data_IF_970973588558
#
_entry.id   IF_970973588558
#
_cell.length_a   1.000
_cell.length_b   1.000
_cell.length_c   1.000
_cell.angle_alpha   90.00
_cell.angle_beta   90.00
_cell.angle_gamma   90.00
#
_symmetry.space_group_name_H-M   'P 1'
#
loop_
_entity.id
_entity.type
_entity.pdbx_description
1 polymer ?
#
# COMPACT_ATOMS: atom_id res chain seq x y z
N UNK A 1 -25.20 -10.85 12.99
CA UNK A 1 -25.69 -10.48 11.67
C UNK A 1 -24.90 -11.43 10.57
N UNK A 2 -25.73 -12.64 10.08
CA UNK A 2 -25.15 -13.46 9.26
C UNK A 2 -24.79 -12.98 7.59
N UNK A 3 -23.53 -12.80 7.39
CA UNK A 3 -23.36 -12.19 6.07
C UNK A 3 -24.00 -13.02 5.26
N UNK A 4 -24.44 -11.91 4.19
CA UNK A 4 -25.36 -12.47 3.07
C UNK A 4 -24.69 -13.82 2.40
N UNK A 5 -24.96 -14.52 1.73
CA UNK A 5 -25.24 -15.74 0.73
C UNK A 5 -24.35 -15.26 0.03
N UNK A 6 -23.27 -16.23 0.51
CA UNK A 6 -22.29 -17.55 -0.40
C UNK A 6 -21.51 -16.35 -1.57
N UNK A 7 -20.80 -15.29 -2.10
CA UNK A 7 -20.11 -14.85 -3.11
C UNK A 7 -19.19 -15.60 -2.86
N UNK A 8 -18.49 -16.70 -3.46
CA UNK A 8 -17.67 -17.74 -3.69
C UNK A 8 -16.76 -17.33 -4.42
N UNK A 9 -15.27 -16.69 -3.59
CA UNK A 9 -13.87 -16.11 -4.42
C UNK A 9 -13.90 -16.88 -6.02
N UNK A 10 -14.01 -18.13 -5.94
CA UNK A 10 -13.83 -18.45 -7.36
C UNK A 10 -14.79 -18.25 -8.62
N UNK A 11 -16.08 -17.92 -7.45
CA UNK A 11 -17.09 -17.06 -8.74
C UNK A 11 -16.52 -15.78 -9.56
N UNK A 12 -16.61 -15.07 -8.44
CA UNK A 12 -15.88 -13.39 -8.57
C UNK A 12 -14.91 -13.70 -9.73
N UNK A 13 -13.89 -14.35 -9.64
CA UNK A 13 -12.58 -14.43 -10.12
C UNK A 13 -12.87 -14.89 -11.85
N UNK A 14 -13.85 -16.04 -11.59
CA UNK A 14 -14.27 -16.79 -12.83
C UNK A 14 -15.33 -15.50 -13.88
N UNK A 15 -15.40 -14.84 -13.52
CA UNK A 15 -16.05 -13.77 -14.62
C UNK A 15 -15.84 -12.58 -14.86
N UNK A 16 -14.39 -12.71 -14.31
CA UNK A 16 -13.69 -10.96 -14.05
C UNK A 16 -13.56 -11.24 -15.80
N UNK A 17 -13.60 -9.73 -16.72
CA UNK A 17 -13.56 -9.22 -17.90
C UNK A 17 -12.30 -9.29 -17.72
N UNK A 18 -11.58 -9.55 -18.65
CA UNK A 18 -9.93 -9.67 -19.13
C UNK A 18 -9.30 -9.39 -20.67
N UNK A 19 -8.53 -8.29 -19.96
CA UNK A 19 -7.27 -7.93 -21.47
C UNK A 19 -6.88 -8.84 -22.19
N UNK A 20 -6.68 -8.66 -23.15
CA UNK A 20 -6.41 -9.23 -24.50
C UNK A 20 -4.87 -10.41 -23.98
N UNK A 21 -4.59 -11.48 -24.21
CA UNK A 21 -3.31 -12.25 -23.64
C UNK A 21 -1.90 -11.51 -23.72
N UNK A 22 -1.99 -10.43 -24.94
CA UNK A 22 -1.00 -10.43 -25.71
C UNK A 22 -0.51 -8.86 -25.29
N UNK A 23 -1.76 -8.44 -24.41
CA UNK A 23 -1.24 -7.16 -23.66
C UNK A 23 -0.04 -6.79 -23.08
N UNK A 24 0.43 -5.59 -23.61
CA UNK A 24 1.88 -5.51 -22.64
C UNK A 24 1.39 -4.43 -21.34
N UNK A 25 2.10 -4.70 -20.26
CA UNK A 25 2.08 -3.65 -19.19
C UNK A 25 3.13 -2.97 -18.97
N UNK A 26 4.04 -3.28 -19.83
CA UNK A 26 5.50 -2.83 -20.00
C UNK A 26 7.00 -3.66 -19.60
N UNK A 27 7.49 -3.26 -19.96
CA UNK A 27 8.65 -4.11 -20.49
C UNK A 27 9.40 -5.04 -18.99
N UNK A 28 9.11 -3.97 -17.85
CA UNK A 28 9.39 -4.36 -16.57
C UNK A 28 8.15 -5.14 -16.01
N UNK A 29 7.02 -5.01 -15.91
CA UNK A 29 5.87 -5.98 -15.60
C UNK A 29 6.18 -7.44 -16.54
N UNK A 30 5.64 -7.10 -17.90
CA UNK A 30 5.91 -8.25 -18.91
C UNK A 30 7.10 -9.38 -18.37
N UNK A 31 8.09 -8.78 -17.95
CA UNK A 31 9.43 -9.76 -17.73
C UNK A 31 9.21 -10.11 -15.92
N UNK A 32 8.64 -9.65 -15.31
CA UNK A 32 7.98 -10.32 -13.80
C UNK A 32 6.62 -11.35 -14.25
N UNK A 33 6.14 -10.88 -14.71
CA UNK A 33 5.01 -12.00 -15.59
C UNK A 33 5.63 -12.94 -15.99
N UNK A 34 6.92 -13.32 -16.68
CA UNK A 34 7.32 -14.47 -17.60
C UNK A 34 7.93 -15.48 -15.99
N UNK A 35 8.24 -15.04 -15.14
CA UNK A 35 8.24 -16.09 -13.64
C UNK A 35 6.46 -15.76 -13.28
N UNK A 36 6.43 -14.66 -12.53
CA UNK A 36 5.23 -14.96 -11.64
C UNK A 36 4.17 -15.29 -11.99
N UNK A 37 3.59 -15.72 -13.21
CA UNK A 37 2.57 -16.14 -13.76
C UNK A 37 3.20 -17.70 -14.85
N UNK A 38 3.89 -17.75 -14.63
CA UNK A 38 4.72 -19.14 -14.99
C UNK A 38 4.14 -20.47 -14.02
N UNK A 39 3.67 -21.44 -14.53
CA UNK A 39 2.70 -22.31 -13.88
C UNK A 39 3.96 -23.03 -13.20
N UNK A 40 5.16 -23.57 -13.80
CA UNK A 40 6.41 -24.11 -13.57
C UNK A 40 7.20 -23.65 -12.25
N UNK A 41 6.78 -22.02 -12.12
CA UNK A 41 7.44 -21.36 -10.97
C UNK A 41 7.19 -21.56 -9.27
N UNK A 42 8.49 -22.16 -9.33
CA UNK A 42 8.29 -22.66 -7.09
C UNK A 42 7.74 -20.82 -6.62
N UNK A 43 6.73 -20.70 -5.46
CA UNK A 43 6.81 -19.79 -4.69
C UNK A 43 7.81 -18.51 -4.39
N UNK A 44 9.08 -19.41 -3.69
CA UNK A 44 10.15 -18.99 -3.91
C UNK A 44 11.11 -18.29 -4.90
N UNK A 45 10.69 -18.53 -6.29
CA UNK A 45 10.88 -18.24 -7.77
C UNK A 45 9.84 -16.70 -7.51
N UNK A 46 8.81 -17.06 -7.59
CA UNK A 46 7.82 -15.76 -7.58
C UNK A 46 8.45 -14.70 -6.57
N UNK A 47 8.23 -14.83 -5.23
CA UNK A 47 8.69 -13.82 -4.94
C UNK A 47 9.94 -13.36 -4.95
N UNK A 48 10.69 -13.89 -5.42
CA UNK A 48 12.38 -13.44 -6.21
C UNK A 48 12.01 -12.84 -7.02
N UNK A 49 10.96 -12.87 -7.96
CA UNK A 49 10.86 -11.66 -9.39
C UNK A 49 10.00 -10.83 -8.45
N UNK A 50 9.24 -10.63 -7.34
CA UNK A 50 8.48 -9.80 -7.37
C UNK A 50 9.19 -8.75 -6.46
N UNK A 51 9.99 -9.59 -5.42
CA UNK A 51 11.04 -8.43 -4.59
C UNK A 51 12.16 -7.92 -5.98
N UNK A 52 12.53 -8.50 -6.79
CA UNK A 52 13.63 -7.79 -8.14
C UNK A 52 12.74 -6.69 -8.24
N UNK A 53 11.30 -7.05 -8.70
CA UNK A 53 10.75 -5.67 -9.80
C UNK A 53 10.13 -4.43 -8.72
N UNK A 54 10.08 -4.97 -7.33
CA UNK A 54 9.95 -3.80 -5.90
C UNK A 54 11.16 -3.07 -6.07
N UNK A 55 12.34 -3.70 -5.63
CA UNK A 55 13.53 -2.89 -5.75
C UNK A 55 13.74 -1.87 -6.76
N UNK A 56 13.75 -1.95 -8.00
CA UNK A 56 13.82 -1.10 -8.94
C UNK A 56 12.79 -0.10 -9.91
N UNK A 57 11.60 -0.93 -9.74
CA UNK A 57 10.05 -0.17 -10.11
C UNK A 57 9.47 0.44 -9.32
N UNK A 58 8.76 -0.26 -8.41
CA UNK A 58 8.00 0.60 -7.38
C UNK A 58 8.27 1.44 -7.00
N UNK A 59 7.42 2.97 -6.84
CA UNK A 59 7.87 4.39 -6.81
C UNK A 59 8.24 4.94 -5.30
N UNK A 60 7.58 3.24 -4.39
CA UNK A 60 7.85 3.11 -3.21
C UNK A 60 9.05 3.31 -2.64
N UNK A 61 10.05 3.99 -1.84
CA UNK A 61 11.32 4.09 -1.39
C UNK A 61 11.33 2.74 -0.24
N UNK A 62 10.33 3.08 0.34
CA UNK A 62 10.08 2.03 1.76
C UNK A 62 10.15 0.72 1.34
N UNK A 63 9.64 0.61 0.42
CA UNK A 63 9.17 -1.02 -0.42
C UNK A 63 10.54 -1.53 -0.54
N UNK A 64 11.35 0.08 -1.83
CA UNK A 64 12.49 -0.68 -1.83
C UNK A 64 13.57 -1.41 -0.85
N UNK A 65 13.69 -0.09 -0.08
CA UNK A 65 14.53 -0.53 1.14
C UNK A 65 14.21 -1.82 1.74
N UNK A 66 13.07 -2.04 2.14
CA UNK A 66 12.17 -3.36 2.59
C UNK A 66 13.23 -4.90 1.72
N UNK A 67 12.85 -4.63 0.81
CA UNK A 67 13.83 -5.53 -0.07
C UNK A 67 14.81 -6.24 -0.05
N UNK A 68 15.88 -5.28 0.45
CA UNK A 68 17.06 -5.61 1.26
C UNK A 68 17.21 -6.20 2.17
N UNK A 69 16.37 -6.36 3.26
CA UNK A 69 16.14 -7.05 4.76
C UNK A 69 17.21 -8.44 5.03
N UNK A 70 17.19 -8.81 3.63
CA UNK A 70 18.27 -10.21 3.72
C UNK A 70 19.56 -9.90 3.53
N UNK A 71 19.91 -8.49 2.68
CA UNK A 71 21.53 -7.90 3.11
C UNK A 71 21.48 -7.63 4.12
N UNK A 72 21.29 -7.72 5.02
CA UNK A 72 21.48 -6.97 6.59
C UNK A 72 21.04 -6.08 6.92
N UNK A 73 20.71 -5.37 8.15
CA UNK A 73 20.01 -4.28 8.82
C UNK A 73 20.87 -3.20 8.30
N UNK A 74 21.73 -2.64 7.77
CA UNK A 74 22.69 -1.50 7.45
C UNK A 74 21.48 -1.38 6.20
N UNK A 75 21.82 -2.79 5.22
CA UNK A 75 21.23 -2.50 3.39
C UNK A 75 19.73 -1.98 3.72
N UNK A 76 18.85 -2.61 4.39
CA UNK A 76 17.39 -2.16 4.99
C UNK A 76 17.52 -1.47 5.85
N UNK A 77 18.31 -0.14 6.13
CA UNK A 77 18.25 0.27 7.48
C UNK A 77 17.07 0.27 8.74
N UNK A 78 17.38 -1.30 8.82
CA UNK A 78 16.52 -2.20 10.05
C UNK A 78 15.16 -2.06 9.75
N UNK A 79 14.46 -1.91 8.15
CA UNK A 79 13.10 -1.96 7.75
C UNK A 79 12.82 -3.20 7.28
N UNK A 80 12.33 -4.20 8.06
CA UNK A 80 11.50 -5.69 7.61
C UNK A 80 10.18 -5.34 6.78
N UNK A 81 10.30 -6.26 6.10
CA UNK A 81 8.38 -6.77 5.70
C UNK A 81 8.31 -7.94 5.80
N UNK A 82 6.80 -7.94 5.93
CA UNK A 82 6.22 -9.75 5.89
C UNK A 82 5.73 -10.02 4.31
N UNK A 83 5.38 -11.01 4.30
CA UNK A 83 4.22 -10.76 2.89
C UNK A 83 3.53 -12.35 2.78
N UNK A 84 2.31 -12.21 2.70
CA UNK A 84 1.35 -13.36 2.70
C UNK A 84 1.42 -13.60 1.22
N UNK A 85 1.35 -14.74 0.66
CA UNK A 85 1.24 -15.44 -0.98
C UNK A 85 0.34 -16.15 -0.78
N UNK A 86 -0.71 -15.33 -1.92
CA UNK A 86 -1.80 -16.37 -2.14
C UNK A 86 -1.74 -16.63 -3.59
N UNK A 87 -2.26 -17.74 -3.77
CA UNK A 87 -2.02 -18.14 -5.62
C UNK A 87 -3.43 -18.80 -5.79
N UNK A 88 -3.26 -19.46 -6.94
CA UNK A 88 -4.45 -19.73 -7.77
C UNK A 88 -5.05 -21.44 -6.91
N UNK A 89 -4.44 -22.08 -6.30
CA UNK A 89 -5.00 -23.17 -5.66
C UNK A 89 -5.37 -22.34 -4.29
N UNK A 90 -4.86 -21.55 -3.48
CA UNK A 90 -5.44 -20.70 -2.36
C UNK A 90 -7.00 -20.08 -2.36
N UNK A 91 -6.55 -19.39 -3.94
CA UNK A 91 -8.24 -18.50 -4.51
C UNK A 91 -9.11 -19.73 -4.63
N UNK A 92 -8.71 -20.98 -5.04
CA UNK A 92 -9.65 -21.97 -5.42
C UNK A 92 -10.60 -22.68 -4.18
N UNK A 93 -9.47 -22.71 -2.87
CA UNK A 93 -10.45 -23.17 -1.94
C UNK A 93 -11.16 -22.21 -1.35
N UNK A 94 -11.43 -21.18 -1.81
CA UNK A 94 -12.91 -20.22 -1.56
C UNK A 94 -12.12 -19.24 -0.47
N UNK A 95 -13.12 -18.00 -0.37
CA UNK A 95 -12.85 -17.06 0.78
C UNK A 95 -12.12 -17.61 2.01
N UNK A 96 -12.54 -17.93 2.90
CA UNK A 96 -12.52 -18.74 4.18
C UNK A 96 -11.19 -18.97 4.31
N UNK A 97 -10.69 -19.71 3.53
CA UNK A 97 -9.39 -20.34 3.58
C UNK A 97 -8.36 -19.37 3.33
N UNK A 98 -8.69 -18.29 2.26
CA UNK A 98 -7.89 -17.01 1.65
C UNK A 98 -7.50 -16.42 3.06
N UNK A 99 -8.85 -16.43 3.47
CA UNK A 99 -9.21 -15.36 5.07
C UNK A 99 -7.94 -16.14 5.98
N UNK A 100 -8.31 -17.20 6.47
CA UNK A 100 -7.81 -17.78 7.31
C UNK A 100 -6.54 -17.52 7.18
N UNK A 101 -5.58 -18.11 5.92
CA UNK A 101 -4.42 -17.91 5.86
C UNK A 101 -3.83 -16.66 5.75
N UNK A 102 -4.79 -15.59 5.37
CA UNK A 102 -4.47 -14.05 5.84
C UNK A 102 -4.39 -13.50 7.28
N UNK A 103 -4.82 -14.10 7.76
CA UNK A 103 -5.27 -13.20 8.90
C UNK A 103 -3.65 -14.34 9.87
N UNK A 104 -3.47 -15.31 9.87
CA UNK A 104 -2.58 -16.31 10.50
C UNK A 104 -1.12 -15.58 9.77
N UNK A 105 -1.05 -14.97 8.18
CA UNK A 105 0.25 -13.84 8.38
C UNK A 105 0.08 -12.66 8.86
N UNK A 106 -1.17 -12.01 8.89
CA UNK A 106 -0.86 -10.94 9.50
C UNK A 106 -0.94 -10.98 11.26
N UNK A 107 -1.30 -11.96 11.98
CA UNK A 107 -0.97 -12.12 13.29
C UNK A 107 1.38 -12.53 13.53
N UNK A 108 1.25 -13.44 12.65
CA UNK A 108 2.66 -13.42 12.61
C UNK A 108 3.55 -12.15 12.44
N UNK A 109 2.99 -11.11 11.02
CA UNK A 109 3.61 -9.99 11.33
C UNK A 109 3.47 -9.10 12.14
N UNK A 110 2.41 -9.39 13.22
CA UNK A 110 2.30 -7.89 14.32
C UNK A 110 2.98 -8.07 15.36
N UNK A 111 3.56 -9.96 15.59
CA UNK A 111 4.16 -10.71 16.67
C UNK A 111 5.89 -10.06 16.28
N UNK A 112 6.11 -9.90 15.00
CA UNK A 112 7.65 -9.58 14.55
C UNK A 112 7.21 -7.87 15.15
N UNK A 113 6.67 -7.24 14.53
CA UNK A 113 6.34 -6.01 14.21
C UNK A 113 6.66 -4.73 15.79
N UNK A 114 5.95 -6.06 17.16
CA UNK A 114 5.94 -5.84 18.80
C UNK A 114 7.58 -5.57 19.13
N UNK A 115 8.31 -6.16 18.10
CA UNK A 115 9.81 -6.17 18.85
C UNK A 115 10.52 -5.21 17.36
N UNK A 116 9.85 -4.11 16.63
CA UNK A 116 10.57 -3.24 16.04
C UNK A 116 11.33 -4.00 14.31
N UNK A 117 10.96 -5.43 14.19
CA UNK A 117 11.63 -5.93 13.10
C UNK A 117 10.77 -6.05 11.78
N UNK A 118 9.58 -5.56 11.72
CA UNK A 118 8.44 -5.51 10.36
C UNK A 118 8.02 -4.07 10.58
N UNK A 119 7.96 -3.31 9.62
CA UNK A 119 6.71 -2.63 9.63
C UNK A 119 6.10 -1.87 8.41
N UNK A 120 6.14 -2.95 7.47
CA UNK A 120 5.32 -2.96 6.61
C UNK A 120 4.70 -4.53 5.82
N UNK A 121 3.43 -4.97 5.63
CA UNK A 121 2.78 -6.32 5.64
C UNK A 121 2.32 -6.20 3.84
N UNK A 122 2.58 -7.27 3.48
CA UNK A 122 2.45 -7.27 1.91
C UNK A 122 1.19 -8.69 1.79
N UNK A 123 0.03 -8.42 1.21
CA UNK A 123 -0.64 -9.76 0.57
C UNK A 123 -0.50 -9.50 -0.54
N UNK A 124 -0.02 -10.82 -1.26
CA UNK A 124 -0.20 -10.74 -3.06
C UNK A 124 -1.43 -11.66 -3.28
N UNK A 125 -1.92 -11.13 -4.00
CA UNK A 125 -3.14 -12.37 -4.63
C UNK A 125 -2.51 -12.37 -6.22
N UNK A 126 -1.39 -13.22 -6.45
CA UNK A 126 -1.11 -13.88 -7.64
C UNK A 126 -1.94 -15.26 -8.18
N UNK A 127 -2.38 -13.68 -9.63
CA UNK A 127 -3.38 -14.97 -10.38
C UNK A 127 -3.12 -14.47 -11.82
N UNK A 128 -2.96 -15.19 -12.56
CA UNK A 128 -3.00 -14.55 -14.24
C UNK A 128 -4.59 -14.04 -14.28
N UNK A 129 -5.68 -14.47 -13.84
CA UNK A 129 -7.12 -13.98 -13.96
C UNK A 129 -6.83 -12.24 -13.26
N UNK A 130 -6.84 -11.94 -12.07
CA UNK A 130 -6.11 -11.04 -11.54
C UNK A 130 -5.76 -9.86 -12.49
N UNK A 131 -3.76 -10.59 -12.70
CA UNK A 131 -3.01 -9.72 -13.64
C UNK A 131 -3.68 -9.46 -14.77
N UNK A 132 -4.56 -9.86 -15.68
CA UNK A 132 -5.18 -9.41 -16.97
C UNK A 132 -7.11 -9.12 -16.74
N UNK A 133 -7.52 -9.09 -15.45
CA UNK A 133 -8.42 -8.43 -15.46
C UNK A 133 -8.48 -7.30 -15.76
N UNK A 134 -9.36 -6.94 -16.72
CA UNK A 134 -9.90 -5.56 -17.29
C UNK A 134 -10.03 -4.31 -15.99
N UNK A 135 -10.29 -2.79 -16.45
CA UNK A 135 -10.46 -1.81 -15.40
C UNK A 135 -12.02 -2.22 -15.62
N UNK A 136 -12.71 -1.72 -14.13
CA UNK A 136 -14.28 -1.70 -14.44
C UNK A 136 -14.56 -2.65 -13.13
N UNK A 137 -15.95 -2.53 -12.72
CA UNK A 137 -16.80 -2.58 -12.26
C UNK A 137 -16.24 -4.20 -11.16
N UNK A 138 -16.60 -5.10 -11.96
CA UNK A 138 -16.02 -6.22 -11.69
C UNK A 138 -14.70 -6.22 -10.73
N UNK A 139 -14.11 -5.95 -11.37
CA UNK A 139 -12.25 -5.55 -10.75
C UNK A 139 -12.33 -4.83 -9.35
N UNK A 140 -13.14 -3.89 -9.68
CA UNK A 140 -13.55 -3.02 -8.02
C UNK A 140 -14.09 -4.20 -6.96
N UNK A 141 -14.82 -4.61 -7.48
CA UNK A 141 -15.63 -5.90 -6.66
C UNK A 141 -15.31 -6.99 -6.13
N UNK A 142 -14.19 -7.56 -7.04
CA UNK A 142 -13.16 -8.19 -7.14
C UNK A 142 -12.17 -7.69 -5.35
N UNK A 143 -11.46 -6.02 -5.81
CA UNK A 143 -10.46 -5.85 -5.47
C UNK A 143 -11.43 -5.73 -3.53
N UNK A 144 -12.72 -5.52 -3.61
CA UNK A 144 -13.28 -5.60 -2.12
C UNK A 144 -13.68 -6.59 -1.54
N UNK A 145 -14.01 -7.69 -2.31
CA UNK A 145 -14.20 -8.86 -1.92
C UNK A 145 -12.90 -9.52 -1.21
N UNK A 146 -11.48 -9.50 -1.87
CA UNK A 146 -10.05 -10.12 -1.24
C UNK A 146 -9.85 -9.24 -0.34
N UNK A 147 -9.91 -7.73 0.03
CA UNK A 147 -10.03 -6.95 1.07
C UNK A 147 -10.62 -7.49 2.20
N UNK A 148 -11.52 -8.05 2.01
CA UNK A 148 -12.19 -8.72 3.07
C UNK A 148 -12.07 -9.97 4.14
N UNK A 149 -10.76 -10.24 3.05
CA UNK A 149 -10.12 -11.30 3.91
C UNK A 149 -9.25 -10.69 4.44
N UNK A 150 -8.78 -9.39 4.76
CA UNK A 150 -7.82 -8.59 5.42
C UNK A 150 -8.38 -8.27 6.05
N UNK A 151 -9.72 -7.57 6.09
CA UNK A 151 -10.19 -6.21 6.98
C UNK A 151 -11.55 -6.88 7.92
N UNK A 152 -11.09 -8.60 8.33
CA UNK A 152 -12.19 -9.19 9.46
C UNK A 152 -13.05 -8.46 10.03
N UNK A 153 -12.45 -7.14 10.78
CA UNK A 153 -13.17 -6.07 12.02
C UNK A 153 -13.84 -5.51 10.83
N UNK A 154 -14.12 -4.93 9.96
CA UNK A 154 -15.02 -4.08 8.84
C UNK A 154 -15.59 -4.95 7.87
N UNK A 155 -16.58 -4.78 7.20
CA UNK A 155 -17.45 -5.05 5.72
C UNK A 155 -16.67 -4.09 4.95
N UNK A 156 -15.83 -4.49 4.08
CA UNK A 156 -14.94 -3.60 3.43
C UNK A 156 -15.95 -2.35 2.49
N UNK A 157 -15.73 -1.58 2.53
CA UNK A 157 -16.63 -0.25 1.69
C UNK A 157 -15.71 0.51 1.09
N UNK A 158 -16.23 0.57 -0.32
CA UNK A 158 -15.20 1.52 -1.12
C UNK A 158 -14.84 2.90 -0.79
N UNK A 159 -14.07 4.20 -0.71
CA UNK A 159 -14.27 5.27 -0.73
C UNK A 159 -13.75 6.10 0.63
N UNK A 160 -13.18 4.83 1.80
CA UNK A 160 -12.67 4.49 2.86
C UNK A 160 -11.28 4.75 2.81
N UNK A 161 -10.87 5.25 3.82
CA UNK A 161 -9.57 5.17 4.17
C UNK A 161 -9.58 4.13 5.47
N UNK A 162 -8.73 2.94 5.39
CA UNK A 162 -8.77 1.92 6.17
C UNK A 162 -7.16 2.23 6.82
N UNK A 163 -7.03 2.30 8.21
CA UNK A 163 -5.70 2.37 8.85
C UNK A 163 -5.97 0.30 9.59
N UNK A 164 -4.52 0.08 9.77
CA UNK A 164 -4.04 -1.04 10.22
C UNK A 164 -3.42 -0.54 11.73
N UNK A 165 -3.54 -1.43 12.75
CA UNK A 165 -2.40 -1.03 14.19
C UNK A 165 -1.26 -2.09 14.11
N UNK A 166 -0.41 -1.52 14.57
CA UNK A 166 1.06 -2.56 14.15
C UNK A 166 1.87 -1.75 15.52
N UNK A 167 1.77 -2.82 16.46
CA UNK A 167 1.78 -3.08 17.67
C UNK A 167 3.97 -2.89 17.95
N UNK A 168 4.01 -2.00 18.75
CA UNK A 168 5.62 -1.96 19.35
C UNK A 168 5.96 -1.60 20.60
N UNK A 169 6.53 -2.46 20.98
CA UNK A 169 7.15 -2.71 22.81
C UNK A 169 8.23 -1.72 22.60
N UNK A 170 8.28 -0.74 24.17
CA UNK A 170 9.27 0.74 23.78
C UNK A 170 9.99 0.03 25.03
N UNK A 171 10.87 0.78 25.17
CA UNK A 171 11.98 0.43 26.20
C UNK A 171 11.42 0.91 27.29
N UNK A 172 10.47 1.37 28.10
CA UNK A 172 9.60 1.28 29.43
C UNK A 172 8.97 0.00 29.63
N UNK A 173 8.66 -0.51 28.54
CA UNK A 173 7.99 -2.14 28.23
C UNK A 173 6.56 -1.89 27.99
N UNK A 174 6.22 -0.68 27.83
CA UNK A 174 4.81 -0.13 27.38
C UNK A 174 4.41 -1.00 25.86
N UNK A 175 3.37 -1.32 25.28
CA UNK A 175 2.72 -1.87 24.01
C UNK A 175 1.95 -0.31 23.77
N UNK A 176 2.52 -0.02 22.37
CA UNK A 176 1.84 0.97 21.42
C UNK A 176 1.04 0.37 20.33
N UNK A 177 0.47 0.92 19.31
CA UNK A 177 -0.10 0.80 18.29
C UNK A 177 -0.08 1.97 17.70
N UNK A 178 0.36 1.48 16.43
CA UNK A 178 0.76 2.99 14.97
C UNK A 178 -0.23 2.45 14.01
N UNK A 179 -0.76 3.57 13.49
CA UNK A 179 -1.33 3.51 12.04
C UNK A 179 -0.75 3.09 11.42
N UNK A 180 -1.30 2.35 10.23
CA UNK A 180 -0.38 1.81 8.79
C UNK A 180 -1.74 2.12 8.31
N UNK A 181 -1.10 2.48 6.58
CA UNK A 181 -1.68 2.96 5.83
C UNK A 181 -2.28 1.39 5.16
N UNK A 182 -3.49 1.55 4.87
CA UNK A 182 -3.95 0.11 3.93
C UNK A 182 -4.39 0.45 2.81
N UNK A 183 -3.79 0.07 1.55
CA UNK A 183 -2.94 0.67 -0.18
C UNK A 183 -3.67 -0.81 -1.33
N UNK A 184 -3.82 -0.45 -1.76
CA UNK A 184 -4.02 -1.56 -3.43
C UNK A 184 -3.50 -0.88 -4.11
N UNK A 185 -3.01 -2.28 -5.13
CA UNK A 185 -1.97 -2.22 -5.88
C UNK A 185 -2.77 -3.23 -7.37
N UNK A 186 -2.63 -3.04 -8.28
CA UNK A 186 -3.07 -3.65 -9.20
C UNK A 186 -2.15 -3.95 -11.03
N UNK A 187 -2.04 -4.87 -11.50
CA UNK A 187 -1.21 -4.53 -12.86
C UNK A 187 -2.15 -3.89 -13.56
N UNK A 188 -3.34 -3.85 -13.71
CA UNK A 188 -4.20 -2.77 -14.16
C UNK A 188 -4.43 -1.19 -14.59
N UNK A 189 -3.80 -0.90 -13.22
CA UNK A 189 -3.58 0.48 -13.33
C UNK A 189 -2.28 1.09 -14.19
N UNK A 190 -1.60 -0.01 -14.44
CA UNK A 190 -0.95 0.51 -15.91
C UNK A 190 -1.28 1.55 -16.90
N UNK A 191 -0.79 2.61 -16.88
CA UNK A 191 -1.22 3.88 -17.62
C UNK A 191 -2.56 4.24 -17.65
N UNK A 192 -3.06 4.21 -16.21
CA UNK A 192 -4.49 4.86 -15.80
C UNK A 192 -4.33 5.77 -14.73
N UNK A 193 -5.30 6.53 -14.21
CA UNK A 193 -5.30 7.64 -13.40
C UNK A 193 -4.59 7.23 -12.19
N UNK A 194 -4.06 6.43 -11.92
CA UNK A 194 -3.24 5.80 -10.29
C UNK A 194 -2.17 4.26 -11.14
N UNK A 195 -1.61 5.31 -11.73
CA UNK A 195 -0.48 4.29 -12.40
C UNK A 195 0.51 3.86 -11.59
N UNK A 196 1.02 4.80 -10.18
CA UNK A 196 1.78 4.35 -9.68
C UNK A 196 1.53 3.38 -8.30
N UNK A 197 0.49 2.72 -8.61
CA UNK A 197 0.10 1.72 -7.93
C UNK A 197 0.14 0.23 -8.80
N UNK A 198 0.54 0.83 -10.04
CA UNK A 198 0.77 -0.50 -10.92
C UNK A 198 1.67 -1.80 -9.96
N UNK A 199 1.54 -3.11 -10.33
CA UNK A 199 2.42 -3.50 -9.84
C UNK A 199 2.17 -5.42 -10.38
N UNK A 200 2.92 -6.32 -10.64
CA UNK A 200 2.90 -7.46 -11.68
C UNK A 200 2.11 -8.50 -10.78
N UNK A 201 1.33 -9.22 -11.28
CA UNK A 201 1.19 -10.74 -10.39
C UNK A 201 -0.46 -10.82 -10.33
N UNK A 202 -0.87 -9.63 -10.51
CA UNK A 202 -2.50 -9.66 -9.88
C UNK A 202 -2.57 -8.38 -9.13
N UNK A 203 -3.11 -8.62 -7.70
CA UNK A 203 -3.59 -7.64 -6.73
C UNK A 203 -2.61 -7.69 -5.64
N UNK A 204 -2.32 -6.43 -4.63
CA UNK A 204 -1.35 -6.47 -3.73
C UNK A 204 -2.29 -5.47 -3.31
N UNK A 205 -1.97 -6.07 -1.95
CA UNK A 205 -2.81 -5.15 -0.43
C UNK A 205 -1.34 -4.54 0.08
N UNK A 206 -1.02 -3.84 0.84
CA UNK A 206 -0.22 -2.65 1.43
C UNK A 206 -0.60 -2.51 2.71
N UNK A 207 0.52 -2.56 3.60
CA UNK A 207 0.49 -2.32 4.80
C UNK A 207 1.65 -1.44 5.24
N UNK A 208 1.92 -0.19 5.62
CA UNK A 208 2.73 0.44 5.41
C UNK A 208 2.82 1.67 7.42
N UNK A 209 3.33 1.50 8.44
CA UNK A 209 3.22 2.19 9.00
C UNK A 209 5.15 2.57 9.26
N UNK A 210 4.59 3.94 8.41
CA UNK A 210 5.95 5.13 8.53
C UNK A 210 6.72 5.24 9.82
N UNK A 211 5.40 5.91 10.87
CA UNK A 211 5.81 6.20 12.17
C UNK A 211 6.26 4.90 13.11
N UNK A 212 5.72 3.22 13.24
CA UNK A 212 6.02 2.61 13.41
C UNK A 212 7.43 2.49 13.35
N UNK A 213 8.20 2.93 12.40
CA UNK A 213 9.15 2.34 11.30
C UNK A 213 10.06 3.41 12.38
N UNK A 214 9.68 4.98 11.98
CA UNK A 214 10.61 5.91 13.22
C UNK A 214 10.79 5.11 14.21
N UNK A 215 9.69 5.13 14.84
CA UNK A 215 10.32 4.56 16.48
C UNK A 215 10.80 3.45 16.68
N UNK A 216 10.42 2.35 15.90
CA UNK A 216 11.37 0.85 16.06
C UNK A 216 12.81 1.57 15.42
N UNK A 217 13.36 2.35 14.89
CA UNK A 217 14.55 3.09 14.89
C UNK A 217 15.12 3.37 15.93
N UNK A 218 14.34 4.04 16.42
CA UNK A 218 14.87 4.96 17.81
C UNK A 218 15.25 4.15 18.85
N UNK A 219 14.10 3.05 19.07
CA UNK A 219 13.70 1.73 19.98
C UNK A 219 15.08 1.43 20.04
N UNK A 220 15.57 0.69 18.53
CA UNK A 220 16.61 -0.40 17.97
C UNK A 220 17.71 0.52 18.26
N UNK A 221 18.24 1.98 18.77
CA UNK A 221 19.69 2.57 18.68
C UNK A 221 19.95 1.99 17.03
N UNK A 222 19.12 2.18 16.18
CA UNK A 222 19.06 2.50 14.47
C UNK A 222 19.24 4.01 14.36
N UNK A 223 19.47 4.47 14.98
CA UNK A 223 19.41 6.22 14.78
C UNK A 223 19.28 7.05 16.15
N UNK A 224 20.17 8.41 16.59
CA UNK A 224 19.99 8.60 17.51
C UNK A 224 18.91 8.99 18.30
N UNK A 225 18.03 9.53 18.00
CA UNK A 225 16.41 9.75 18.90
C UNK A 225 15.38 9.60 17.55
N UNK A 226 13.78 9.71 18.49
CA UNK A 226 12.84 9.93 16.94
C UNK A 226 12.89 11.04 16.29
N UNK A 227 13.92 12.26 16.71
CA UNK A 227 13.49 13.42 15.93
C UNK A 227 14.13 12.73 14.48
N UNK A 228 15.52 12.93 14.61
CA UNK A 228 16.06 11.96 13.76
C UNK A 228 15.73 10.79 12.62
N UNK A 229 14.86 9.97 13.08
CA UNK A 229 14.52 9.00 12.92
C UNK A 229 12.79 9.23 11.99
N UNK A 230 12.12 10.55 12.90
CA UNK A 230 10.85 11.19 12.22
C UNK A 230 11.54 11.90 10.69
N UNK A 231 12.45 12.85 10.55
CA UNK A 231 12.95 13.01 9.70
C UNK A 231 13.13 12.49 8.31
N UNK A 232 13.74 11.25 9.02
CA UNK A 232 14.35 10.29 8.07
C UNK A 232 13.43 9.54 7.20
N UNK A 233 12.65 9.30 7.79
CA UNK A 233 11.11 8.51 7.09
C UNK A 233 10.12 9.42 6.60
N UNK A 234 10.15 10.67 7.11
CA UNK A 234 9.53 12.00 6.16
C UNK A 234 10.22 11.97 4.94
N UNK A 235 11.55 12.26 4.69
CA UNK A 235 12.13 12.65 3.56
C UNK A 235 11.97 11.27 2.55
N UNK A 236 12.03 10.30 3.36
CA UNK A 236 11.57 8.58 2.55
C UNK A 236 10.31 8.94 1.78
N UNK A 237 8.93 8.97 2.55
CA UNK A 237 8.27 9.57 1.90
C UNK A 237 7.88 10.41 1.09
N UNK A 238 8.28 11.53 1.21
CA UNK A 238 8.58 13.05 -0.03
C UNK A 238 8.78 12.44 -0.94
N UNK A 239 9.76 11.42 -1.25
CA UNK A 239 10.86 11.19 -2.45
C UNK A 239 10.09 10.47 -3.07
N UNK A 240 9.11 9.57 -2.70
CA UNK A 240 8.18 8.40 -2.27
C UNK A 240 7.06 9.32 -4.08
N UNK A 241 6.50 10.43 -2.98
CA UNK A 241 5.61 10.67 -3.63
C UNK A 241 6.44 11.87 -4.91
N UNK A 242 5.77 11.66 -6.28
CA UNK A 242 6.13 12.41 -7.46
C UNK A 242 6.86 11.25 -8.37
N UNK A 243 7.06 10.46 -7.59
CA UNK A 243 8.05 8.90 -8.64
C UNK A 243 7.10 8.27 -9.05
N UNK A 244 5.95 8.60 -8.90
CA UNK A 244 4.81 8.00 -10.02
C UNK A 244 4.90 7.33 -11.70
N UNK A 245 5.29 6.89 -12.04
CA UNK A 245 5.47 6.58 -13.48
C UNK A 245 7.06 5.85 -14.10
N UNK A 246 7.40 5.87 -13.16
CA UNK A 246 8.72 4.96 -13.26
C UNK A 246 8.71 3.60 -13.12
N UNK A 247 9.35 3.22 -14.27
CA UNK A 247 9.28 1.66 -15.44
C UNK A 247 8.14 1.61 -16.80
N UNK A 248 7.77 3.05 -16.97
CA UNK A 248 7.17 3.24 -18.36
C UNK A 248 7.55 4.49 -19.65
N UNK A 249 8.66 4.42 -20.24
CA UNK A 249 8.80 6.25 -20.65
C UNK A 249 7.73 6.92 -21.00
N UNK A 250 6.50 6.15 -21.46
CA UNK A 250 4.85 7.51 -21.80
C UNK A 250 4.57 7.34 -20.35
N UNK A 251 4.93 7.04 -19.09
CA UNK A 251 3.77 7.07 -17.95
C UNK A 251 3.52 8.67 -17.76
N UNK A 252 2.31 9.40 -16.73
CA UNK A 252 2.40 10.68 -16.04
C UNK A 252 2.57 10.23 -14.64
N UNK A 253 3.14 11.13 -13.96
CA UNK A 253 3.00 10.65 -12.64
C UNK A 253 1.68 11.36 -12.32
N UNK A 254 1.38 10.18 -11.29
CA UNK A 254 -0.53 10.00 -10.27
C UNK A 254 0.17 11.20 -9.46
N UNK A 255 0.92 11.15 -8.45
CA UNK A 255 1.17 11.84 -7.26
C UNK A 255 2.51 12.74 -8.07
N UNK A 256 2.32 13.56 -6.82
CA UNK A 256 3.22 15.21 -7.71
C UNK A 256 3.75 15.97 -6.19
N UNK A 257 5.04 16.29 -5.95
CA UNK A 257 5.48 17.52 -4.87
C UNK A 257 4.85 18.82 -5.51
N UNK A 258 3.85 19.50 -4.52
CA UNK A 258 3.37 20.95 -4.96
C UNK A 258 4.33 21.97 -5.41
N UNK A 259 3.41 22.70 -6.50
CA UNK A 259 2.05 22.91 -6.57
C UNK A 259 2.25 21.30 -8.14
N UNK A 260 0.92 21.16 -7.61
CA UNK A 260 0.31 19.91 -8.79
C UNK A 260 0.97 20.17 -10.45
N UNK A 261 0.70 19.63 -11.20
CA UNK A 261 1.94 19.92 -12.74
C UNK A 261 0.32 20.61 -13.51
N UNK A 262 0.64 22.13 -13.85
CA UNK A 262 0.13 22.30 -15.21
C UNK A 262 0.73 21.58 -15.89
N UNK A 263 -0.06 21.19 -16.64
CA UNK A 263 0.18 20.04 -17.80
C UNK A 263 1.57 20.73 -18.80
N UNK A 264 2.79 19.84 -18.51
CA UNK A 264 3.59 19.58 -19.51
C UNK A 264 5.28 19.41 -18.76
N UNK A 265 5.54 19.70 -17.62
CA UNK A 265 6.68 19.84 -17.01
C UNK A 265 6.93 19.04 -15.80
N UNK A 266 7.48 17.49 -16.53
CA UNK A 266 8.50 16.73 -15.46
C UNK A 266 9.49 17.40 -15.03
N UNK A 267 9.93 17.69 -13.88
CA UNK A 267 11.18 17.74 -13.27
C UNK A 267 11.42 18.82 -12.42
N UNK A 268 12.01 18.16 -10.93
CA UNK A 268 12.16 18.77 -9.60
C UNK A 268 11.51 19.70 -8.95
N UNK A 269 11.54 20.15 -7.53
CA UNK A 269 10.86 21.03 -7.22
C UNK A 269 10.80 22.34 -7.56
N UNK A 270 9.79 22.61 -7.98
CA UNK A 270 9.45 24.40 -8.46
C UNK A 270 9.57 25.24 -7.43
N UNK A 271 9.49 26.52 -7.76
CA UNK A 271 9.44 27.72 -6.63
C UNK A 271 7.95 27.90 -6.14
N UNK A 272 7.76 27.66 -4.76
CA UNK A 272 6.30 27.29 -3.99
C UNK A 272 6.81 25.57 -3.30
N UNK A 273 7.87 25.05 -3.38
CA UNK A 273 7.56 23.60 -2.55
C UNK A 273 7.40 23.72 -1.57
N UNK A 274 6.19 23.18 -0.87
CA UNK A 274 5.48 22.69 0.19
C UNK A 274 5.94 21.39 0.80
N UNK A 275 6.77 21.35 1.50
CA UNK A 275 7.28 20.26 2.38
C UNK A 275 5.70 19.28 2.93
N UNK A 276 4.63 19.94 2.94
CA UNK A 276 4.17 19.69 4.20
C UNK A 276 2.68 19.01 3.19
N UNK A 277 2.37 19.56 2.23
CA UNK A 277 1.34 19.20 1.37
C UNK A 277 2.05 18.78 -0.22
N UNK A 278 1.32 17.95 -0.69
CA UNK A 278 1.30 17.28 -2.10
C UNK A 278 0.03 17.18 -2.63
N UNK A 279 0.20 16.38 -4.13
CA UNK A 279 -1.41 16.59 -4.60
C UNK A 279 -1.27 14.88 -5.66
N UNK A 280 -2.18 14.59 -5.55
CA UNK A 280 -2.58 13.35 -6.60
C UNK A 280 -3.95 13.57 -7.11
N UNK A 281 -3.58 12.44 -8.30
CA UNK A 281 -5.36 12.05 -9.49
C UNK A 281 -5.85 11.20 -8.64
N UNK A 282 -5.86 10.63 -7.04
CA UNK A 282 -6.77 9.76 -6.47
C UNK A 282 -6.20 10.23 -4.98
N UNK A 283 -6.98 9.56 -3.87
CA UNK A 283 -6.71 9.57 -2.68
C UNK A 283 -5.62 8.37 -2.70
N UNK A 284 -4.56 8.91 -2.04
CA UNK A 284 -3.69 7.56 -1.86
C UNK A 284 -3.84 6.46 -0.89
N UNK A 285 -4.79 6.93 0.09
CA UNK A 285 -4.82 5.64 1.22
C UNK A 285 -5.82 5.43 1.52
N UNK A 286 -6.89 5.66 0.41
CA UNK A 286 -8.17 4.90 0.28
C UNK A 286 -8.01 3.57 -0.46
N UNK A 287 -8.28 2.57 0.27
CA UNK A 287 -8.04 0.72 -0.58
C UNK A 287 -8.47 0.73 -1.37
N UNK A 288 -9.64 0.88 -1.60
CA UNK A 288 -10.77 0.47 -3.08
C UNK A 288 -11.24 2.01 -3.72
N UNK A 289 -10.97 2.60 -4.82
CA UNK A 289 -11.73 3.55 -5.29
C UNK A 289 -12.05 3.20 -6.53
N UNK A 290 -13.16 3.13 -6.09
CA UNK A 290 -14.07 2.36 -7.55
C UNK A 290 -14.29 3.33 -9.01
N UNK A 291 -14.36 4.38 -8.95
CA UNK A 291 -14.04 5.81 -9.64
C UNK A 291 -12.98 5.66 -10.53
N UNK A 292 -12.02 5.50 -9.49
CA UNK A 292 -10.22 5.00 -10.42
C UNK A 292 -10.01 3.80 -10.79
N UNK A 293 -10.30 3.01 -10.33
CA UNK A 293 -10.28 1.67 -11.22
C UNK A 293 -11.15 1.25 -11.91
N UNK A 294 -12.11 1.83 -12.07
CA UNK A 294 -13.16 1.86 -13.43
C UNK A 294 -12.72 3.03 -14.98
N UNK A 295 -11.76 3.72 -14.35
CA UNK A 295 -11.24 4.84 -15.34
C UNK A 295 -10.32 3.67 -16.08
N UNK A 296 -11.09 3.27 -17.12
CA UNK A 296 -10.18 2.72 -18.76
C UNK A 296 -9.66 3.47 -19.51
N UNK A 297 -9.35 4.65 -19.03
CA UNK A 297 -8.98 5.29 -19.97
C UNK A 297 -7.41 5.45 -20.13
N UNK A 298 -6.27 5.58 -21.08
CA UNK A 298 -4.93 5.46 -21.12
C UNK A 298 -4.40 6.74 -21.16
N UNK A 299 -3.63 7.35 -19.51
CA UNK A 299 -2.87 8.18 -19.12
C UNK A 299 -1.64 8.77 -19.98
N UNK A 300 -1.25 9.28 -20.98
CA UNK A 300 0.03 9.10 -21.55
C UNK A 300 0.27 10.84 -21.76
N UNK A 301 -0.64 11.34 -21.47
CA UNK A 301 -0.38 12.96 -22.26
C UNK A 301 -0.43 13.74 -20.99
N UNK A 302 -0.85 13.25 -19.82
CA UNK A 302 -0.39 14.01 -18.43
C UNK A 302 -1.38 15.43 -18.45
N UNK A 303 -2.45 14.72 -19.21
CA UNK A 303 -3.76 15.84 -19.02
C UNK A 303 -4.97 15.10 -17.40
N UNK A 304 -5.53 16.45 -17.30
CA UNK A 304 -6.25 16.02 -15.65
C UNK A 304 -6.99 16.64 -15.52
N UNK A 305 -8.56 16.51 -15.56
CA UNK A 305 -9.59 17.32 -15.07
C UNK A 305 -9.08 18.05 -13.71
N UNK A 306 -9.49 19.18 -13.39
CA UNK A 306 -9.13 19.65 -11.85
C UNK A 306 -10.00 18.78 -10.34
N UNK A 307 -11.53 18.20 -11.33
CA UNK A 307 -12.36 17.26 -9.86
C UNK A 307 -11.45 16.10 -9.92
N UNK A 308 -10.25 15.69 -11.05
CA UNK A 308 -9.82 14.46 -10.67
C UNK A 308 -8.57 14.35 -9.61
N UNK A 309 -8.28 16.01 -9.32
CA UNK A 309 -6.60 16.34 -8.28
C UNK A 309 -7.64 16.10 -6.85
N UNK A 310 -6.56 15.51 -6.17
CA UNK A 310 -7.08 16.26 -5.06
C UNK A 310 -5.64 16.96 -4.28
N UNK A 311 -5.83 18.31 -4.35
CA UNK A 311 -4.36 19.47 -4.19
C UNK A 311 -4.09 19.93 -2.46
N UNK A 312 -4.64 18.75 -1.42
CA UNK A 312 -4.55 19.31 -0.11
C UNK A 312 -3.67 18.06 0.46
N UNK A 313 -3.40 16.81 -0.12
CA UNK A 313 -2.87 15.67 0.67
C UNK A 313 -1.73 16.12 1.36
N UNK A 314 -1.25 15.63 2.47
CA UNK A 314 -0.67 15.78 3.44
C UNK A 314 0.46 14.79 4.08
N UNK A 315 1.47 14.62 5.07
CA UNK A 315 2.34 14.24 5.56
C UNK A 315 2.75 14.49 7.08
N UNK A 316 1.81 15.70 7.52
CA UNK A 316 2.04 16.02 8.42
C UNK A 316 2.37 15.67 10.13
N UNK A 317 1.48 14.18 9.86
CA UNK A 317 1.31 13.02 10.87
C UNK A 317 2.63 12.56 10.93
N UNK A 318 4.00 12.37 10.41
CA UNK A 318 4.84 12.29 10.61
C UNK A 318 6.15 13.19 11.30
N UNK A 319 5.69 14.18 12.46
CA UNK A 319 5.95 14.78 12.98
C UNK A 319 6.11 14.09 14.85
N UNK A 320 7.56 14.54 15.00
CA UNK A 320 8.38 14.04 16.71
C UNK A 320 7.40 14.88 17.85
N UNK A 321 6.77 16.11 17.18
CA UNK A 321 6.10 17.01 18.07
C UNK A 321 4.79 16.42 18.95
N UNK A 322 4.65 16.74 19.97
CA UNK A 322 3.58 15.83 20.83
C UNK A 322 2.40 16.31 20.48
N UNK A 323 1.28 15.39 20.09
CA UNK A 323 -0.25 15.97 19.65
C UNK A 323 -1.00 15.23 20.68
N UNK A 324 -1.98 15.86 21.13
CA UNK A 324 -3.49 15.25 22.16
C UNK A 324 -3.66 13.87 21.49
N UNK A 325 -3.48 12.91 22.55
CA UNK A 325 -4.22 11.76 22.19
C UNK A 325 -5.09 11.46 21.78
N UNK A 326 -6.40 12.44 21.99
CA UNK A 326 -7.63 12.25 21.08
C UNK A 326 -7.74 12.85 19.67
N UNK A 327 -6.47 13.21 19.60
CA UNK A 327 -6.28 13.80 17.88
C UNK A 327 -6.05 12.45 16.82
N UNK A 328 -7.04 12.78 15.99
CA UNK A 328 -6.70 11.84 14.73
C UNK A 328 -5.52 11.55 14.43
N UNK A 329 -4.51 12.51 14.12
CA UNK A 329 -3.49 11.95 13.83
C UNK A 329 -2.10 11.36 14.60
N UNK A 330 -2.64 11.56 15.87
CA UNK A 330 -1.95 10.86 17.69
C UNK A 330 -1.24 9.57 17.18
N UNK A 331 -2.30 8.91 16.70
CA UNK A 331 -1.69 7.07 15.82
C UNK A 331 -0.91 6.62 14.80
N UNK A 332 -0.39 7.82 14.15
CA UNK A 332 0.60 8.07 12.80
C UNK A 332 1.54 7.80 13.61
N UNK A 333 2.33 9.12 14.54
CA UNK A 333 3.85 9.19 14.99
C UNK A 333 3.75 8.82 16.55
N UNK A 334 2.91 9.28 17.59
CA UNK A 334 3.08 8.80 18.59
C UNK A 334 2.54 7.46 19.30
N UNK A 335 1.82 6.25 18.63
CA UNK A 335 1.34 5.54 18.90
C UNK A 335 0.24 5.36 20.26
N UNK A 336 -0.97 4.74 20.04
CA UNK A 336 -1.63 4.55 21.17
C UNK A 336 -1.53 3.44 22.07
N UNK A 337 -1.49 3.57 23.41
CA UNK A 337 -1.45 2.42 24.48
C UNK A 337 -2.26 1.35 24.66
N UNK A 338 -1.96 0.42 24.63
CA UNK A 338 -2.98 -0.68 24.56
C UNK A 338 -2.24 -2.02 25.23
N UNK A 339 -3.20 -2.65 25.93
CA UNK A 339 -3.04 -4.14 26.86
C UNK A 339 -2.46 -5.36 25.99
N UNK A 340 -1.28 -5.97 26.31
CA UNK A 340 -0.91 -7.38 25.70
C UNK A 340 -2.29 -8.30 24.88
N UNK A 341 -3.15 -8.01 25.51
CA UNK A 341 -4.41 -9.04 24.90
C UNK A 341 -4.77 -8.11 23.45
N UNK A 342 -4.93 -6.69 23.63
CA UNK A 342 -5.18 -5.91 21.86
C UNK A 342 -4.12 -5.69 21.38
N UNK A 343 -3.00 -6.52 21.54
CA UNK A 343 -1.98 -6.11 20.64
C UNK A 343 -2.34 -6.72 19.22
N UNK A 344 -2.93 -7.62 18.72
CA UNK A 344 -3.93 -7.65 17.67
C UNK A 344 -5.14 -6.86 17.19
N UNK A 345 -5.76 -6.26 17.73
CA UNK A 345 -6.89 -5.55 17.55
C UNK A 345 -6.42 -4.09 16.71
N UNK A 346 -7.43 -3.77 16.48
CA UNK A 346 -7.45 -1.82 15.07
C UNK A 346 -8.48 -1.75 15.96
N UNK A 347 -7.98 0.20 16.68
CA UNK A 347 -8.96 0.28 17.44
C UNK A 347 -9.22 1.69 16.54
N UNK A 348 -8.74 1.69 14.98
CA UNK A 348 -9.18 3.02 14.53
C UNK A 348 -10.49 2.56 13.67
N UNK A 349 -11.53 3.64 13.14
CA UNK A 349 -12.43 3.44 12.25
C UNK A 349 -11.92 3.68 11.05
N UNK A 350 -12.49 3.02 10.32
CA UNK A 350 -12.82 3.01 9.03
C UNK A 350 -12.86 4.66 8.51
N UNK A 351 -12.22 5.52 7.99
CA UNK A 351 -12.80 6.73 7.78
C UNK A 351 -13.07 7.10 6.17
N UNK A 352 -14.17 8.05 5.79
CA UNK A 352 -14.60 8.60 4.20
C UNK A 352 -13.44 9.59 3.79
N UNK A 353 -12.86 9.03 2.63
CA UNK A 353 -12.05 10.01 2.23
C UNK A 353 -13.09 11.53 1.34
N UNK A 354 -12.57 12.43 1.59
CA UNK A 354 -13.43 13.95 1.45
C UNK A 354 -12.19 14.57 0.33
N UNK A 355 -12.72 14.87 -0.57
CA UNK A 355 -11.59 16.19 -1.49
C UNK A 355 -11.48 17.33 -1.09
N UNK A 356 -11.34 17.99 -0.06
CA UNK A 356 -11.22 19.25 0.60
C UNK A 356 -9.79 19.58 1.25
N UNK A 357 -9.79 20.51 1.23
CA UNK A 357 -8.18 21.33 1.49
C UNK A 357 -7.90 20.66 3.20
N UNK A 358 -8.74 20.87 3.93
CA UNK A 358 -8.79 20.54 5.48
C UNK A 358 -8.93 19.30 5.55
N UNK A 359 -8.87 18.50 4.40
CA UNK A 359 -8.80 17.14 5.26
C UNK A 359 -7.89 16.24 6.14
N UNK A 360 -8.12 15.78 7.20
CA UNK A 360 -7.16 15.59 8.55
C UNK A 360 -7.36 13.87 8.15
N UNK A 361 -6.95 13.09 8.55
CA UNK A 361 -6.81 11.43 8.38
C UNK A 361 -6.86 11.01 10.07
#
# INVERSE_FOLDING_TARGET
MRIGDGVVVPAVLRDLPQLPADVSFGADIDAAHEVLLCPDSTEVQRRAALHRWLARSQPCLFGRLATRQNDGVGASRGLGMDMCWIDDEDLSRGLDAVTEKVQRARHRWKDRAVTGHSSAFLIMFNSRRLAYAAPGSDLAAAALTLAGAYLVEHAPVPDVIYTEAVPLRHPDGALRVYKASVQLFHTSAHLRRHHDRRVPGGLLISMNAPGHYAQALAARGLMTDLTEAMAFVRRMALRSIGAGGIGHPRASGSSWRNPAPHAADGGCPRDGFDPHHYSATYQIDVLVQPEVITDARIRTDGSWSAEEIWPSLHLDYLNPAPTDPGSPEHGWAHGLDVNETARHDNPWPARPAVNAPDFDY
#
